data_IF_590247598626
#
_entry.id   IF_590247598626
#
_cell.length_a   1.000
_cell.length_b   1.000
_cell.length_c   1.000
_cell.angle_alpha   90.00
_cell.angle_beta   90.00
_cell.angle_gamma   90.00
#
_symmetry.space_group_name_H-M   'P 1'
#
loop_
_entity.id
_entity.type
_entity.pdbx_description
1 polymer ?
#
# COMPACT_ATOMS: atom_id res chain seq x y z
N UNK A 1 -13.93 -33.64 -24.09
CA UNK A 1 -12.61 -32.98 -23.83
C UNK A 1 -12.70 -32.19 -22.88
N UNK A 2 -12.26 -32.90 -21.45
CA UNK A 2 -11.52 -31.64 -20.16
C UNK A 2 -10.13 -31.01 -20.43
N UNK A 3 -10.57 -29.84 -20.75
CA UNK A 3 -9.20 -28.72 -20.60
C UNK A 3 -8.97 -29.13 -19.18
N UNK A 4 -7.83 -30.17 -19.30
CA UNK A 4 -6.89 -29.96 -17.35
C UNK A 4 -5.62 -29.00 -18.24
N UNK A 5 -6.08 -27.62 -17.98
CA UNK A 5 -5.11 -26.79 -17.81
C UNK A 5 -4.49 -26.54 -16.88
N UNK A 6 -3.40 -26.63 -16.84
CA UNK A 6 -2.18 -26.50 -15.70
C UNK A 6 -1.76 -25.10 -15.39
N UNK A 7 -1.45 -25.09 -14.54
CA UNK A 7 -1.30 -23.38 -13.94
C UNK A 7 -0.02 -23.50 -13.41
N UNK A 8 0.84 -22.32 -13.31
CA UNK A 8 1.94 -22.46 -12.49
C UNK A 8 1.62 -21.48 -11.00
N UNK A 9 1.98 -22.16 -10.17
CA UNK A 9 2.24 -21.79 -8.78
C UNK A 9 3.11 -21.62 -8.45
N UNK A 10 3.71 -20.56 -7.92
CA UNK A 10 4.87 -20.50 -7.63
C UNK A 10 6.06 -21.28 -8.48
N UNK A 11 6.73 -22.68 -8.27
CA UNK A 11 7.50 -23.60 -9.05
C UNK A 11 7.21 -24.61 -9.44
N UNK A 12 5.81 -24.79 -8.97
CA UNK A 12 4.88 -26.01 -9.35
C UNK A 12 3.76 -25.70 -10.43
N UNK A 13 3.67 -27.09 -11.65
CA UNK A 13 2.83 -26.97 -12.01
C UNK A 13 1.29 -27.67 -11.78
N UNK A 14 0.39 -27.38 -11.64
CA UNK A 14 -0.64 -27.50 -10.87
C UNK A 14 -1.95 -27.92 -11.87
N UNK A 15 -2.90 -28.81 -12.38
CA UNK A 15 -3.80 -28.72 -12.83
C UNK A 15 -5.19 -27.75 -11.75
N UNK A 16 -5.47 -26.97 -12.88
CA UNK A 16 -7.18 -26.55 -11.99
C UNK A 16 -7.56 -27.33 -11.44
N UNK A 17 -8.17 -28.96 -12.00
CA UNK A 17 -9.12 -30.31 -11.18
C UNK A 17 -8.27 -30.17 -10.16
N UNK A 18 -7.05 -30.63 -9.76
CA UNK A 18 -6.28 -30.60 -8.24
C UNK A 18 -7.14 -29.82 -7.36
N UNK A 19 -6.79 -28.40 -7.74
CA UNK A 19 -7.20 -27.16 -6.91
C UNK A 19 -8.71 -27.13 -6.87
N UNK A 20 -9.52 -27.76 -7.78
CA UNK A 20 -11.19 -27.62 -7.56
C UNK A 20 -11.65 -28.77 -6.53
N UNK A 21 -10.47 -29.95 -6.29
CA UNK A 21 -11.03 -30.82 -5.78
C UNK A 21 -10.44 -30.42 -3.95
N UNK A 22 -9.78 -29.56 -3.54
CA UNK A 22 -9.56 -28.88 -2.32
C UNK A 22 -10.53 -29.11 -1.52
N UNK A 23 -10.35 -29.73 -0.50
CA UNK A 23 -11.33 -29.72 0.61
C UNK A 23 -11.52 -28.53 1.51
N UNK A 24 -12.55 -27.10 1.22
CA UNK A 24 -11.80 -26.14 1.86
C UNK A 24 -12.01 -25.98 3.34
N UNK A 25 -12.73 -27.48 3.95
CA UNK A 25 -13.13 -27.16 5.11
C UNK A 25 -12.08 -27.32 6.36
N UNK A 26 -10.62 -27.79 5.75
CA UNK A 26 -9.41 -28.04 6.09
C UNK A 26 -8.24 -27.37 6.21
N UNK A 27 -8.68 -26.26 4.92
CA UNK A 27 -7.82 -24.86 4.55
C UNK A 27 -8.32 -23.80 5.33
N UNK A 28 -6.92 -23.51 5.86
CA UNK A 28 -6.72 -22.19 6.81
C UNK A 28 -7.31 -21.07 6.03
N UNK A 29 -8.12 -20.01 6.66
CA UNK A 29 -8.60 -18.78 6.08
C UNK A 29 -7.50 -18.11 6.69
N UNK A 30 -7.29 -17.85 5.71
CA UNK A 30 -6.29 -16.52 5.17
C UNK A 30 -7.24 -15.50 4.75
N UNK A 31 -7.40 -14.39 5.77
CA UNK A 31 -7.72 -12.99 4.87
C UNK A 31 -6.91 -12.07 4.93
N UNK A 32 -6.93 -12.12 3.59
CA UNK A 32 -6.44 -10.49 3.24
C UNK A 32 -6.96 -9.31 4.45
N UNK A 33 -5.58 -8.67 5.40
CA UNK A 33 -5.89 -7.73 6.18
C UNK A 33 -5.59 -6.45 6.22
N UNK A 34 -6.67 -5.63 5.41
CA UNK A 34 -6.38 -4.45 5.28
C UNK A 34 -6.06 -3.78 6.67
N UNK A 35 -4.97 -2.50 6.17
CA UNK A 35 -4.40 -1.80 7.58
C UNK A 35 -5.58 -1.31 8.45
N UNK A 36 -5.58 -1.41 9.21
CA UNK A 36 -6.64 -0.72 10.19
C UNK A 36 -6.39 0.92 10.42
N UNK A 37 -7.58 1.31 10.50
CA UNK A 37 -7.40 2.38 11.03
C UNK A 37 -6.83 2.64 12.31
N UNK A 38 -5.35 3.96 12.38
CA UNK A 38 -5.29 3.98 13.31
C UNK A 38 -3.90 5.34 13.04
N UNK A 39 -3.10 4.81 14.12
CA UNK A 39 -1.61 5.73 13.71
C UNK A 39 -0.85 5.29 13.95
N UNK A 40 0.28 4.78 13.21
CA UNK A 40 1.17 4.30 13.12
C UNK A 40 2.73 4.96 12.79
N UNK A 41 3.82 4.37 13.64
CA UNK A 41 5.36 5.00 13.11
C UNK A 41 5.48 4.31 11.91
N UNK A 42 6.00 4.01 10.46
CA UNK A 42 6.61 3.38 9.75
C UNK A 42 8.19 3.63 8.87
N UNK A 43 8.40 2.61 8.89
CA UNK A 43 9.69 2.89 8.23
C UNK A 43 9.69 2.76 6.67
N UNK A 44 9.97 3.25 5.48
CA UNK A 44 10.01 3.00 4.35
C UNK A 44 11.09 1.73 4.33
N UNK A 45 10.39 0.92 3.44
CA UNK A 45 11.12 -0.51 2.98
C UNK A 45 12.25 -0.06 1.55
N UNK A 46 10.66 0.51 0.52
CA UNK A 46 11.34 0.76 -0.39
C UNK A 46 10.74 1.82 -0.99
N UNK A 47 11.25 2.66 -2.12
CA UNK A 47 10.56 3.73 -2.92
C UNK A 47 10.89 3.76 -3.94
N UNK A 48 10.17 3.63 -5.23
CA UNK A 48 10.68 3.09 -6.89
C UNK A 48 9.18 4.10 -7.61
N UNK A 49 9.54 4.25 -8.84
CA UNK A 49 8.68 4.59 -10.21
C UNK A 49 9.31 3.35 -10.90
N UNK A 50 7.46 3.22 -10.94
CA UNK A 50 7.52 2.01 -11.87
C UNK A 50 6.40 2.20 -12.54
N UNK A 51 6.11 1.17 -13.81
CA UNK A 51 5.22 1.44 -14.71
C UNK A 51 4.13 0.30 -13.74
N UNK A 52 2.72 0.58 -14.05
CA UNK A 52 1.60 -0.71 -13.41
C UNK A 52 0.61 -0.32 -14.83
N UNK A 53 0.35 -1.64 -14.98
CA UNK A 53 -1.38 -2.37 -15.73
C UNK A 53 -2.20 -1.62 -15.02
N UNK A 54 -2.82 -0.63 -15.54
CA UNK A 54 -4.39 -0.05 -15.58
C UNK A 54 -5.26 -0.16 -16.56
N UNK A 55 -6.68 -0.28 -16.24
CA UNK A 55 -7.35 -0.16 -16.69
C UNK A 55 -7.88 0.76 -17.90
N UNK A 56 -7.59 1.25 -19.17
CA UNK A 56 -8.07 2.33 -20.01
C UNK A 56 -9.47 2.32 -19.65
N UNK A 57 -10.36 3.62 -18.54
CA UNK A 57 -11.44 4.07 -18.57
C UNK A 57 -11.60 4.78 -19.53
N UNK A 58 -11.01 4.96 -20.71
CA UNK A 58 -11.84 5.89 -21.43
C UNK A 58 -11.97 4.73 -23.33
N UNK A 59 -11.40 3.81 -22.80
CA UNK A 59 -11.60 2.62 -23.40
C UNK A 59 -12.85 1.33 -22.91
N UNK A 60 -13.98 1.26 -24.14
CA UNK A 60 -15.26 0.90 -23.79
C UNK A 60 -15.01 -0.59 -23.90
N UNK A 61 -13.42 -1.20 -24.40
CA UNK A 61 -13.25 -3.03 -24.55
C UNK A 61 -12.44 -3.29 -23.68
N UNK A 62 -12.28 -2.08 -22.59
CA UNK A 62 -11.77 -2.19 -20.90
C UNK A 62 -10.12 -2.48 -21.58
N UNK A 63 -9.45 -1.94 -22.81
CA UNK A 63 -7.78 -1.94 -22.94
C UNK A 63 -6.84 -1.70 -22.02
N UNK A 64 -5.67 -2.70 -21.85
CA UNK A 64 -4.89 -2.33 -20.89
C UNK A 64 -4.04 -1.41 -21.38
N UNK A 65 -3.64 -0.52 -20.09
CA UNK A 65 -2.45 0.17 -20.36
C UNK A 65 -1.57 0.28 -19.29
N UNK A 66 -0.14 0.51 -19.72
CA UNK A 66 0.60 1.03 -18.56
C UNK A 66 0.87 2.85 -18.16
N UNK A 67 0.69 2.93 -16.41
CA UNK A 67 0.51 3.97 -16.13
C UNK A 67 1.61 3.91 -15.29
N UNK A 68 2.48 4.78 -15.12
CA UNK A 68 3.51 5.32 -14.39
C UNK A 68 2.71 6.07 -12.84
N UNK A 69 3.72 5.08 -11.99
CA UNK A 69 3.67 5.24 -10.31
C UNK A 69 4.59 5.30 -9.62
N UNK A 70 4.43 5.99 -8.19
CA UNK A 70 5.57 5.91 -7.48
C UNK A 70 5.06 4.97 -6.24
N UNK A 71 6.01 3.91 -6.01
CA UNK A 71 5.19 3.22 -5.05
C UNK A 71 6.25 3.38 -3.64
N UNK A 72 5.19 3.03 -2.37
CA UNK A 72 6.21 3.22 -1.50
C UNK A 72 5.75 1.88 -0.58
N UNK A 73 6.68 1.00 -0.43
CA UNK A 73 6.66 -0.30 0.68
C UNK A 73 7.24 -0.03 2.12
N UNK A 74 6.04 0.35 3.22
CA UNK A 74 6.40 0.67 4.65
C UNK A 74 6.05 -0.81 5.28
N UNK A 75 6.77 -0.52 6.27
CA UNK A 75 6.86 -1.67 7.63
C UNK A 75 6.30 -0.65 8.75
N UNK A 76 5.22 -1.11 9.27
CA UNK A 76 4.73 -0.79 10.52
C UNK A 76 5.80 -1.17 12.00
N UNK A 77 6.70 0.22 12.13
CA UNK A 77 7.62 -0.18 13.35
C UNK A 77 7.20 0.17 14.70
N UNK A 78 5.50 0.20 14.77
CA UNK A 78 4.80 0.81 15.67
C UNK A 78 3.56 1.40 15.40
N UNK A 79 2.63 0.46 15.98
CA UNK A 79 1.15 1.07 15.83
C UNK A 79 0.65 1.68 17.10
N UNK A 80 0.75 2.92 17.21
CA UNK A 80 0.63 4.28 18.08
C UNK A 80 -1.03 3.71 19.02
N UNK A 81 -1.84 4.16 17.54
CA UNK A 81 -3.63 3.50 18.17
C UNK A 81 -3.98 3.77 17.33
N UNK A 82 -5.42 2.21 17.84
CA UNK A 82 -6.22 2.04 16.53
C UNK A 82 -7.65 2.88 17.02
N UNK A 83 -8.35 3.06 15.88
CA UNK A 83 -9.72 3.76 16.39
C UNK A 83 -11.02 2.39 15.99
N UNK A 84 -10.50 1.30 16.21
CA UNK A 84 -11.21 -0.15 16.73
C UNK A 84 -10.43 -0.48 17.99
N UNK A 85 -11.69 -0.15 18.77
CA UNK A 85 -10.84 -0.63 20.47
C UNK A 85 -10.73 -2.03 20.52
N UNK A 86 -11.61 -2.89 19.45
CA UNK A 86 -11.42 -4.19 19.64
C UNK A 86 -9.94 -5.28 18.90
N UNK A 87 -9.58 -4.09 18.61
CA UNK A 87 -8.11 -4.54 17.69
C UNK A 87 -6.80 -4.22 18.87
N UNK A 88 -6.11 -5.03 18.67
CA UNK A 88 -4.93 -5.00 19.71
C UNK A 88 -3.66 -4.53 19.11
N UNK A 89 -3.18 -3.12 19.32
CA UNK A 89 -2.03 -2.63 18.74
C UNK A 89 -1.00 -3.67 18.12
N UNK A 90 -0.13 -4.59 19.15
CA UNK A 90 0.59 -5.05 19.22
C UNK A 90 0.54 -5.82 17.93
N UNK A 91 -0.53 -6.54 17.72
CA UNK A 91 -0.79 -7.37 15.95
C UNK A 91 -0.66 -6.59 15.05
N UNK A 92 -0.07 -5.52 14.77
CA UNK A 92 -0.08 -4.65 13.85
C UNK A 92 1.06 -4.14 13.33
N UNK A 93 2.57 -4.67 14.64
CA UNK A 93 3.91 -3.81 14.45
C UNK A 93 4.60 -5.17 13.56
N UNK A 94 5.29 -4.90 12.08
CA UNK A 94 5.82 -5.69 11.24
C UNK A 94 4.76 -5.66 10.10
N UNK A 95 4.04 -5.39 10.32
CA UNK A 95 3.03 -5.50 8.91
C UNK A 95 3.28 -4.83 8.14
N UNK A 96 3.33 -5.15 6.83
CA UNK A 96 3.48 -3.85 5.70
C UNK A 96 2.42 -3.33 5.05
N UNK A 97 2.36 -1.87 4.28
CA UNK A 97 1.55 -1.02 3.60
C UNK A 97 1.95 -0.88 2.16
N UNK A 98 1.60 -0.87 1.27
CA UNK A 98 1.31 -0.13 0.26
C UNK A 98 1.05 0.87 -0.09
N UNK A 99 1.82 1.92 -0.10
CA UNK A 99 1.04 3.55 -1.06
C UNK A 99 1.56 3.61 -2.27
N UNK A 100 0.57 3.34 -2.83
CA UNK A 100 0.71 3.90 -4.25
C UNK A 100 0.27 5.23 -4.83
N UNK A 101 1.05 5.58 -5.20
CA UNK A 101 0.70 7.31 -6.28
C UNK A 101 0.65 6.98 -7.70
N UNK A 102 -0.52 7.39 -8.30
CA UNK A 102 -0.40 7.26 -9.46
C UNK A 102 -0.32 8.66 -10.25
N UNK A 103 0.62 8.68 -11.00
CA UNK A 103 0.69 9.95 -11.95
C UNK A 103 -0.11 9.81 -13.16
N UNK A 104 -1.30 10.67 -12.94
CA UNK A 104 -1.79 10.90 -14.47
C UNK A 104 -1.88 12.32 -14.85
N UNK A 105 -1.47 12.89 -14.16
CA UNK A 105 -0.70 14.06 -14.35
C UNK A 105 0.66 14.74 -14.09
N UNK A 106 1.40 14.92 -14.94
CA UNK A 106 2.90 14.90 -14.12
C UNK A 106 3.41 16.22 -13.26
N UNK A 107 2.63 17.25 -13.25
CA UNK A 107 3.08 18.37 -12.78
C UNK A 107 2.00 18.00 -11.05
N UNK A 108 0.95 18.07 -11.46
CA UNK A 108 0.28 17.46 -10.54
C UNK A 108 1.06 16.87 -9.61
N UNK A 109 0.49 15.42 -9.84
CA UNK A 109 1.00 14.35 -9.37
C UNK A 109 2.12 14.18 -8.68
N UNK A 110 3.62 14.29 -9.20
CA UNK A 110 4.62 14.78 -8.69
C UNK A 110 4.47 15.73 -7.74
N UNK A 111 3.88 16.25 -7.94
CA UNK A 111 4.03 17.79 -6.85
C UNK A 111 3.27 17.11 -5.50
N UNK A 112 2.75 16.12 -5.75
CA UNK A 112 1.82 15.41 -4.29
C UNK A 112 2.87 14.58 -4.00
N UNK A 113 3.77 13.86 -4.76
CA UNK A 113 4.66 13.09 -4.52
C UNK A 113 5.86 14.07 -3.67
N UNK A 114 6.42 14.91 -3.85
CA UNK A 114 6.93 15.79 -3.70
C UNK A 114 6.64 16.32 -1.97
N UNK A 115 5.36 16.48 -1.90
CA UNK A 115 4.35 16.84 -0.56
C UNK A 115 4.98 15.90 0.28
N UNK A 116 4.87 14.86 0.31
CA UNK A 116 5.01 13.71 0.61
C UNK A 116 6.16 13.38 1.47
N UNK A 117 7.23 13.61 0.37
CA UNK A 117 8.42 13.38 0.37
C UNK A 117 9.30 14.22 1.60
N UNK A 118 8.58 15.38 1.46
CA UNK A 118 9.09 16.46 2.43
C UNK A 118 8.17 16.80 3.80
N UNK A 119 7.26 15.83 3.93
CA UNK A 119 6.07 15.65 5.12
C UNK A 119 6.61 14.63 6.14
N UNK A 120 7.86 13.34 5.28
CA UNK A 120 8.42 12.78 5.88
C UNK A 120 9.59 13.31 5.81
N UNK A 121 10.56 14.40 6.17
CA UNK A 121 11.74 15.09 6.62
C UNK A 121 12.49 14.99 5.38
N UNK A 122 12.60 14.98 4.22
CA UNK A 122 13.50 15.16 3.48
C UNK A 122 13.19 16.65 2.77
N UNK A 123 14.33 17.58 2.27
CA UNK A 123 14.30 18.58 1.72
C UNK A 123 13.29 18.62 0.18
N UNK A 124 12.77 17.44 -0.48
CA UNK A 124 12.14 17.91 -1.73
C UNK A 124 13.26 18.32 -2.67
N UNK A 125 14.34 18.65 -2.68
CA UNK A 125 15.07 19.04 -3.69
C UNK A 125 15.89 17.87 -4.41
N UNK A 126 16.47 18.36 -5.90
CA UNK A 126 17.26 17.36 -5.94
C UNK A 126 16.45 16.43 -7.37
N UNK A 127 16.56 15.09 -8.29
CA UNK A 127 15.94 14.72 -8.65
C UNK A 127 14.75 13.57 -7.96
N UNK A 128 13.95 13.23 -8.41
CA UNK A 128 12.92 12.25 -7.81
C UNK A 128 13.71 10.96 -7.69
N UNK A 129 14.35 10.16 -8.72
CA UNK A 129 15.09 8.92 -7.89
C UNK A 129 15.99 9.46 -6.99
N UNK A 130 16.93 10.17 -6.47
CA UNK A 130 17.62 10.31 -5.62
C UNK A 130 16.83 9.96 -4.24
N UNK A 131 15.31 11.41 -4.63
CA UNK A 131 14.70 11.36 -3.29
C UNK A 131 14.29 10.57 -2.96
N UNK A 132 14.03 9.60 -3.97
CA UNK A 132 13.21 8.07 -3.37
C UNK A 132 14.34 7.10 -2.98
N UNK A 133 15.49 7.27 -3.57
CA UNK A 133 16.55 6.57 -2.82
C UNK A 133 16.78 6.73 -1.78
N UNK A 134 16.70 8.59 -1.03
CA UNK A 134 16.69 8.84 -0.12
C UNK A 134 15.67 8.59 0.97
N UNK A 135 14.64 8.11 0.41
CA UNK A 135 13.35 8.19 1.00
C UNK A 135 13.67 6.58 2.03
N UNK A 136 14.47 5.79 1.44
CA UNK A 136 14.51 4.13 2.25
C UNK A 136 15.16 4.00 3.39
N UNK A 137 14.51 3.51 4.47
CA UNK A 137 14.51 3.61 6.06
C UNK A 137 14.30 4.95 6.97
N UNK A 138 13.62 5.94 5.90
CA UNK A 138 13.13 6.97 6.61
C UNK A 138 11.95 6.76 7.60
N UNK A 139 12.07 6.85 8.81
CA UNK A 139 11.22 6.90 9.72
C UNK A 139 10.18 8.37 9.79
N UNK A 140 8.51 7.71 9.89
CA UNK A 140 7.57 8.95 9.82
C UNK A 140 6.43 8.25 10.61
N UNK A 141 5.80 8.83 11.36
CA UNK A 141 4.09 8.66 11.80
C UNK A 141 3.60 9.33 10.57
N UNK A 142 2.33 8.34 10.76
CA UNK A 142 1.10 8.68 9.36
C UNK A 142 -0.25 8.43 10.34
N UNK A 143 -1.21 8.33 10.09
CA UNK A 143 -3.03 8.23 10.28
C UNK A 143 -3.23 7.39 9.23
N UNK A 144 -3.88 6.24 9.08
CA UNK A 144 -4.09 5.48 8.64
C UNK A 144 -5.88 5.39 8.79
N UNK A 145 -6.43 6.15 7.43
CA UNK A 145 -7.93 5.76 7.24
C UNK A 145 -8.34 5.07 6.47
N UNK A 146 -9.42 3.79 7.25
CA UNK A 146 -10.05 3.28 6.25
C UNK A 146 -11.34 3.84 5.45
N UNK A 147 -11.77 3.59 4.06
CA UNK A 147 -12.70 4.73 3.13
C UNK A 147 -13.39 3.39 2.03
N UNK A 148 -14.34 3.41 2.17
CA UNK A 148 -14.96 2.11 1.21
C UNK A 148 -15.11 2.66 -0.19
N UNK A 149 -14.62 1.93 -1.22
CA UNK A 149 -14.75 2.15 -2.10
C UNK A 149 -16.40 2.42 -2.81
N UNK A 150 -15.97 3.56 -3.33
CA UNK A 150 -17.59 4.25 -4.12
C UNK A 150 -18.27 3.43 -5.03
N UNK A 151 -17.61 2.82 -5.59
CA UNK A 151 -18.72 1.66 -6.68
C UNK A 151 -18.40 0.33 -6.24
N UNK A 152 -17.90 -0.12 -5.22
CA UNK A 152 -17.89 -1.03 -4.19
C UNK A 152 -17.90 -1.56 -2.92
N UNK A 153 -18.80 -1.29 -2.16
CA UNK A 153 -18.36 -0.07 -0.03
C UNK A 153 -17.72 -1.36 0.27
N UNK A 154 -18.17 -3.12 -0.15
CA UNK A 154 -17.21 -3.97 0.53
C UNK A 154 -15.62 -4.06 0.21
N UNK A 155 -14.99 -2.85 -0.22
CA UNK A 155 -13.79 -3.12 -0.60
C UNK A 155 -13.43 -1.63 -0.02
N UNK A 156 -12.46 -2.11 0.70
CA UNK A 156 -12.02 -0.86 1.89
C UNK A 156 -10.71 -0.36 1.30
N UNK A 157 -10.48 0.67 1.38
CA UNK A 157 -9.14 1.24 0.80
C UNK A 157 -8.44 1.83 2.36
N UNK A 158 -7.10 1.37 2.61
CA UNK A 158 -6.65 2.14 3.77
C UNK A 158 -5.75 3.13 3.07
N UNK A 159 -5.49 4.17 3.64
CA UNK A 159 -5.14 5.55 3.18
C UNK A 159 -3.95 6.23 4.40
N UNK A 160 -3.14 6.76 3.34
CA UNK A 160 -1.96 7.50 4.42
C UNK A 160 -2.47 8.62 4.38
N UNK A 161 -2.69 9.54 5.63
CA UNK A 161 -3.32 10.94 6.17
C UNK A 161 -2.16 11.54 6.80
N UNK A 162 -1.88 12.65 6.48
CA UNK A 162 -0.84 13.38 7.14
C UNK A 162 0.28 12.80 7.82
N UNK A 163 1.17 12.75 7.07
CA UNK A 163 2.17 11.89 7.39
C UNK A 163 3.23 13.01 7.77
N UNK A 164 4.36 12.68 8.96
CA UNK A 164 5.21 13.79 9.55
C UNK A 164 6.34 12.99 9.84
N UNK A 165 7.09 14.04 10.23
CA UNK A 165 8.39 13.29 10.75
C UNK A 165 7.87 13.11 12.44
N UNK A 166 8.98 12.09 12.77
CA UNK A 166 8.54 11.53 14.68
C UNK A 166 8.86 12.79 15.47
N UNK A 167 9.73 13.61 15.19
CA UNK A 167 10.09 15.01 16.04
C UNK A 167 8.56 15.73 15.70
N UNK A 168 8.03 15.87 14.96
CA UNK A 168 6.83 16.96 14.85
C UNK A 168 5.98 16.36 15.46
N UNK A 169 5.64 15.02 15.17
CA UNK A 169 4.81 14.12 16.45
C UNK A 169 4.86 14.00 17.54
N UNK A 170 6.10 13.91 18.07
CA UNK A 170 6.18 13.97 19.15
C UNK A 170 5.98 15.29 20.07
N UNK A 171 6.41 16.59 19.41
CA UNK A 171 5.62 17.87 19.49
C UNK A 171 4.21 17.87 19.61
N UNK A 172 3.46 17.37 18.67
CA UNK A 172 2.20 17.86 18.74
C UNK A 172 1.39 16.83 20.20
N UNK A 173 2.17 15.68 20.53
CA UNK A 173 1.99 15.09 21.94
C UNK A 173 1.94 15.85 23.13
N UNK A 174 2.94 16.98 22.70
CA UNK A 174 3.38 17.69 23.99
C UNK A 174 2.69 19.06 24.08
N UNK A 175 1.35 19.28 23.81
CA UNK A 175 0.92 20.04 23.22
C UNK A 175 -0.89 19.67 24.18
#
# INVERSE_FOLDING_TARGET
>A
MSDTENVVIGEEEVSLMDLAGIEMGEVEEFRASVTPAGTFLWRVVEAKLEAREATNKEDPDGAKIHKPTVNFELESQNCLALTDEKLDPANYVGIKHNETLWINNADKDIGRVKAFLVDIGLTGAGSLTDLLAQAQGVEFVSFVTNVPNKDNPDFIYANIKKPMTVAAFEELQAE
#
